data_IF_502600997643
#
_entry.id   IF_502600997643
#
_cell.length_a   1.000
_cell.length_b   1.000
_cell.length_c   1.000
_cell.angle_alpha   90.00
_cell.angle_beta   90.00
_cell.angle_gamma   90.00
#
_symmetry.space_group_name_H-M   'P 1'
#
loop_
_entity.id
_entity.type
_entity.pdbx_description
1 polymer ?
#
# COMPACT_ATOMS: atom_id res chain seq x y z
N UNK A 1 14.24 -3.62 16.35
CA UNK A 1 13.30 -2.68 15.65
C UNK A 1 13.20 -3.14 14.06
N UNK A 2 12.98 -3.63 13.79
CA UNK A 2 13.02 -4.56 12.33
C UNK A 2 12.54 -3.38 11.31
N UNK A 3 12.99 -4.21 9.87
CA UNK A 3 12.11 -3.48 8.77
C UNK A 3 11.13 -3.83 8.07
N UNK A 4 10.20 -2.91 7.46
CA UNK A 4 8.89 -3.02 7.73
C UNK A 4 8.97 -4.48 6.73
N UNK A 5 8.29 -5.38 6.83
CA UNK A 5 7.57 -6.24 5.98
C UNK A 5 6.20 -5.50 5.73
N UNK A 6 6.38 -5.18 4.39
CA UNK A 6 4.89 -5.28 3.79
C UNK A 6 4.07 -6.77 2.72
N UNK A 7 3.09 -6.85 3.28
CA UNK A 7 2.82 -8.22 2.83
C UNK A 7 1.81 -7.63 1.37
N UNK A 8 1.75 -7.95 0.10
CA UNK A 8 1.38 -7.76 -1.00
C UNK A 8 0.56 -8.89 -1.33
N UNK A 9 -0.84 -8.61 -1.60
CA UNK A 9 -1.98 -9.43 -2.24
C UNK A 9 -2.24 -9.17 -3.76
N UNK A 10 -1.52 -9.64 -4.76
CA UNK A 10 -2.35 -9.38 -6.33
C UNK A 10 -2.65 -10.40 -7.09
N UNK A 11 -3.59 -10.20 -7.63
CA UNK A 11 -4.20 -11.30 -8.54
C UNK A 11 -3.53 -11.90 -9.95
N UNK A 12 -3.07 -12.51 -10.18
CA UNK A 12 -2.33 -13.52 -10.99
C UNK A 12 -2.81 -14.07 -11.75
N UNK A 13 -3.20 -14.27 -12.78
CA UNK A 13 -4.35 -15.31 -13.99
C UNK A 13 -5.37 -15.88 -13.42
N UNK A 14 -6.05 -15.11 -12.60
CA UNK A 14 -7.44 -15.37 -11.73
C UNK A 14 -6.83 -15.75 -10.40
N UNK A 15 -5.88 -16.27 -9.83
CA UNK A 15 -5.61 -16.68 -8.44
C UNK A 15 -5.05 -15.30 -7.76
N UNK A 16 -5.42 -15.94 -6.79
CA UNK A 16 -4.50 -14.71 -5.34
C UNK A 16 -3.19 -14.83 -5.02
N UNK A 17 -1.95 -14.02 -5.48
CA UNK A 17 -0.87 -14.79 -4.95
C UNK A 17 -0.49 -13.73 -3.90
N UNK A 18 0.03 -14.31 -2.94
CA UNK A 18 1.31 -13.46 -1.81
C UNK A 18 2.56 -13.55 -1.87
N UNK A 19 3.08 -12.26 -1.71
CA UNK A 19 4.36 -11.97 -2.24
C UNK A 19 4.63 -10.94 -0.74
N UNK A 20 5.50 -11.33 -0.08
CA UNK A 20 6.17 -10.63 0.95
C UNK A 20 7.24 -9.68 0.26
N UNK A 21 7.37 -8.16 0.20
CA UNK A 21 7.74 -7.43 -0.11
C UNK A 21 8.70 -6.93 1.32
N UNK A 22 10.17 -6.52 1.09
CA UNK A 22 10.88 -6.09 2.18
C UNK A 22 11.15 -4.62 1.63
N UNK A 23 10.48 -3.76 2.30
CA UNK A 23 10.50 -2.24 2.08
C UNK A 23 12.29 -1.94 3.03
N UNK A 24 13.32 -1.51 2.31
CA UNK A 24 14.33 -0.70 2.79
C UNK A 24 14.29 0.94 3.37
N UNK A 25 14.35 1.26 4.38
CA UNK A 25 14.73 2.10 5.33
C UNK A 25 15.85 3.22 4.08
N UNK A 26 15.44 4.44 4.14
CA UNK A 26 16.03 5.60 3.04
C UNK A 26 16.34 6.75 4.57
N UNK A 27 16.91 7.79 4.51
CA UNK A 27 17.58 8.75 5.40
C UNK A 27 16.02 9.71 6.05
N UNK A 28 15.09 9.38 4.63
CA UNK A 28 13.67 10.36 5.41
C UNK A 28 13.22 8.80 6.07
N UNK A 29 12.80 8.99 7.31
CA UNK A 29 11.98 8.16 7.90
C UNK A 29 10.65 7.97 7.01
N UNK A 30 9.69 8.92 6.39
CA UNK A 30 8.79 8.17 5.60
C UNK A 30 8.74 8.39 4.16
N UNK A 31 9.93 7.52 3.75
CA UNK A 31 10.33 7.17 2.48
C UNK A 31 11.21 6.25 2.68
N UNK A 32 10.39 5.02 1.72
CA UNK A 32 11.37 3.30 1.82
C UNK A 32 11.53 3.26 0.43
N UNK A 33 12.37 2.41 -0.03
CA UNK A 33 12.72 1.72 -1.27
C UNK A 33 12.39 0.00 -1.47
N UNK A 34 11.76 -0.17 -1.99
CA UNK A 34 11.40 -1.50 -2.62
C UNK A 34 12.35 -2.01 -3.87
N UNK A 35 13.03 -3.59 -4.15
CA UNK A 35 13.17 -3.77 -5.53
C UNK A 35 12.81 -4.88 -6.00
N UNK A 36 11.44 -4.94 -6.12
CA UNK A 36 10.62 -5.64 -7.17
C UNK A 36 10.17 -4.98 -8.45
N UNK A 37 10.77 -6.15 -9.29
CA UNK A 37 10.78 -5.81 -10.67
C UNK A 37 11.64 -4.63 -10.64
N UNK A 38 12.42 -4.08 -10.55
CA UNK A 38 13.01 -2.33 -10.62
C UNK A 38 13.07 -1.52 -9.05
N UNK A 39 13.71 -0.91 -8.91
CA UNK A 39 13.55 0.09 -7.60
C UNK A 39 12.66 0.90 -7.23
N UNK A 40 11.34 1.14 -6.59
CA UNK A 40 10.52 2.06 -6.59
C UNK A 40 10.75 2.12 -5.08
N UNK A 41 10.09 3.14 -4.89
CA UNK A 41 10.12 4.58 -3.64
C UNK A 41 8.83 4.38 -3.04
N UNK A 42 8.72 4.25 -1.59
CA UNK A 42 7.21 4.17 -1.37
C UNK A 42 7.49 5.44 -0.34
N UNK A 43 6.64 5.86 -0.27
CA UNK A 43 6.14 7.63 0.73
C UNK A 43 5.27 7.05 1.53
N UNK A 44 5.14 7.29 2.55
CA UNK A 44 4.22 7.28 4.06
C UNK A 44 3.73 8.48 3.74
N UNK A 45 2.61 8.71 3.62
CA UNK A 45 1.75 9.99 3.39
C UNK A 45 1.37 10.37 5.08
N UNK A 46 1.12 9.75 5.54
CA UNK A 46 0.06 9.67 6.95
C UNK A 46 -0.57 8.39 7.70
N UNK A 47 -0.46 8.61 8.24
CA UNK A 47 -0.48 6.65 9.20
C UNK A 47 -0.78 7.26 10.88
N UNK A 48 -1.82 6.92 11.58
CA UNK A 48 -2.17 6.40 13.20
C UNK A 48 -1.99 5.50 13.47
N UNK A 49 -0.96 5.12 12.74
CA UNK A 49 -0.26 3.33 13.61
C UNK A 49 -1.14 2.24 13.47
N UNK A 50 -2.93 2.71 14.21
CA UNK A 50 -3.87 1.74 14.81
C UNK A 50 -4.79 1.64 13.71
N UNK A 51 -5.48 3.03 13.19
CA UNK A 51 -6.84 2.63 12.11
C UNK A 51 -6.53 2.94 10.69
N UNK A 52 -5.21 3.83 10.01
CA UNK A 52 -5.13 3.45 8.80
C UNK A 52 -3.59 4.14 8.26
N UNK A 53 -2.99 3.71 7.27
CA UNK A 53 -1.92 4.35 6.28
C UNK A 53 -2.74 4.55 5.13
N UNK A 54 -1.55 5.69 5.02
CA UNK A 54 -1.91 6.24 3.47
C UNK A 54 -0.30 6.63 2.52
N UNK A 55 -0.01 6.01 1.86
CA UNK A 55 1.17 5.66 1.09
C UNK A 55 0.89 5.78 -0.48
N UNK A 56 2.21 6.13 -1.05
CA UNK A 56 2.20 6.37 -2.68
C UNK A 56 3.51 5.32 -2.62
N UNK A 57 3.35 4.63 -4.12
CA UNK A 57 4.69 3.88 -4.90
C UNK A 57 4.60 4.87 -6.11
N UNK A 58 5.90 5.26 -6.42
CA UNK A 58 6.36 5.68 -7.16
C UNK A 58 6.17 4.57 -8.49
N UNK A 59 6.66 4.49 -9.96
CA UNK A 59 7.05 4.21 -10.88
C UNK A 59 8.30 3.14 -10.85
N UNK A 60 8.57 2.15 -11.36
CA UNK A 60 10.11 1.86 -11.48
C UNK A 60 10.99 2.70 -11.85
N UNK A 61 12.23 2.95 -11.93
CA UNK A 61 13.41 3.54 -12.47
C UNK A 61 14.15 2.64 -13.40
N UNK A 62 14.13 2.67 -14.97
CA UNK A 62 14.06 4.32 -15.16
C UNK A 62 12.67 4.42 -16.08
N UNK A 63 11.83 3.81 -15.87
CA UNK A 63 10.72 4.03 -16.98
C UNK A 63 10.22 4.90 -16.80
N UNK A 64 10.14 6.00 -17.75
CA UNK A 64 9.62 7.13 -17.96
C UNK A 64 8.35 8.13 -17.47
N UNK A 65 7.28 7.10 -17.21
CA UNK A 65 6.51 6.93 -16.52
C UNK A 65 6.06 7.86 -15.06
N UNK A 66 6.00 9.11 -14.96
CA UNK A 66 5.92 9.81 -14.09
C UNK A 66 4.49 9.80 -12.91
N UNK A 67 4.30 8.46 -13.04
CA UNK A 67 3.13 8.08 -12.47
C UNK A 67 3.29 7.60 -10.92
N UNK A 68 2.15 7.96 -10.03
CA UNK A 68 2.29 7.48 -8.30
C UNK A 68 1.15 6.95 -8.15
N UNK A 69 1.30 5.95 -8.08
CA UNK A 69 -0.64 5.40 -7.25
C UNK A 69 -0.24 5.18 -5.87
N UNK A 70 -1.01 5.61 -5.27
CA UNK A 70 -1.51 6.26 -3.92
C UNK A 70 -2.80 5.41 -3.05
N UNK A 71 -2.75 4.73 -2.04
CA UNK A 71 -3.44 3.83 -1.37
C UNK A 71 -3.77 4.30 -0.05
N UNK A 72 -4.71 3.83 -0.03
CA UNK A 72 -5.11 4.30 1.27
C UNK A 72 -5.83 2.39 2.07
N UNK A 73 -5.13 2.35 3.06
CA UNK A 73 -5.36 0.91 4.03
C UNK A 73 -5.92 1.14 5.19
N UNK A 74 -7.42 0.58 5.40
CA UNK A 74 -7.80 0.30 6.70
C UNK A 74 -7.56 -0.78 7.61
N UNK A 75 -7.58 -0.47 8.66
CA UNK A 75 -7.28 -1.64 9.63
C UNK A 75 -8.77 -2.21 9.16
N UNK A 76 -9.94 -1.64 9.74
CA UNK A 76 -11.31 -2.55 8.78
C UNK A 76 -11.64 -2.29 7.89
N UNK A 77 -12.64 -2.97 7.48
CA UNK A 77 -13.55 -3.43 6.09
C UNK A 77 -14.65 -1.97 6.24
N UNK A 78 -14.68 -1.16 7.09
CA UNK A 78 -16.41 -0.32 7.26
C UNK A 78 -15.43 0.79 7.05
N UNK A 79 -15.88 1.83 6.08
CA UNK A 79 -15.02 3.40 5.46
C UNK A 79 -15.46 4.08 6.74
N UNK A 80 -14.39 4.94 7.18
CA UNK A 80 -14.50 5.98 7.81
C UNK A 80 -14.32 7.32 6.88
N UNK A 81 -15.78 7.57 6.96
CA UNK A 81 -15.67 8.98 5.64
C UNK A 81 -14.74 10.24 6.05
N UNK A 82 -14.75 10.29 7.28
CA UNK A 82 -13.19 11.11 7.81
C UNK A 82 -12.02 10.73 7.83
N UNK A 83 -11.59 9.83 7.64
CA UNK A 83 -10.30 9.64 7.27
C UNK A 83 -10.33 9.74 5.64
N UNK A 84 -11.56 8.93 4.52
CA UNK A 84 -11.51 8.97 3.56
C UNK A 84 -11.30 10.17 2.90
N UNK A 85 -12.04 11.52 3.68
CA UNK A 85 -11.70 13.43 3.03
C UNK A 85 -10.14 13.55 3.39
N UNK A 86 -9.92 12.80 4.36
CA UNK A 86 -8.45 13.59 4.90
C UNK A 86 -7.37 12.34 3.54
N UNK A 87 -7.90 11.12 3.05
CA UNK A 87 -6.83 10.95 1.99
C UNK A 87 -7.64 11.60 1.29
N UNK A 88 -8.15 12.04 0.52
CA UNK A 88 -8.89 12.73 -0.42
C UNK A 88 -7.79 14.44 -0.92
N UNK A 89 -7.43 15.16 0.34
CA UNK A 89 -6.98 16.09 0.92
C UNK A 89 -5.49 15.93 0.76
N UNK A 90 -5.01 14.67 1.09
CA UNK A 90 -3.61 14.52 1.40
C UNK A 90 -3.20 14.10 -0.33
N UNK A 91 -3.97 13.45 -0.96
CA UNK A 91 -3.87 13.42 -2.27
C UNK A 91 -3.82 14.97 -3.42
N UNK A 92 -4.11 15.81 -3.35
CA UNK A 92 -4.89 17.29 -3.37
C UNK A 92 -3.46 18.23 -3.60
N UNK A 93 -2.72 17.28 -2.33
CA UNK A 93 -1.39 18.09 -2.99
C UNK A 93 -0.40 17.72 -3.28
N UNK A 94 -0.57 16.34 -4.04
CA UNK A 94 0.16 15.71 -4.98
C UNK A 94 0.26 16.31 -6.48
N UNK A 95 1.46 16.78 -7.39
CA UNK A 95 1.70 17.40 -8.22
C UNK A 95 1.56 16.25 -9.23
N UNK A 96 0.22 15.82 -9.43
CA UNK A 96 -0.18 15.35 -10.51
C UNK A 96 -1.25 16.09 -11.53
N UNK A 97 -0.99 15.29 -13.23
CA UNK A 97 -1.86 16.52 -13.93
C UNK A 97 -3.36 15.46 -14.25
N UNK A 98 -3.39 14.94 -13.63
CA UNK A 98 -4.79 13.71 -13.86
C UNK A 98 -4.56 12.96 -12.58
N UNK A 99 -5.86 12.41 -12.03
CA UNK A 99 -6.13 11.81 -10.59
C UNK A 99 -6.87 10.83 -11.35
N UNK A 100 -7.01 8.63 -11.05
CA UNK A 100 -7.92 8.54 -11.30
C UNK A 100 -8.15 7.38 -10.13
N UNK A 101 -9.45 7.19 -9.62
CA UNK A 101 -9.54 6.92 -8.17
C UNK A 101 -10.30 5.89 -8.33
N UNK A 102 -9.78 4.50 -7.66
CA UNK A 102 -10.70 3.23 -7.70
C UNK A 102 -10.71 2.91 -6.41
N UNK A 103 -12.31 3.09 -6.65
CA UNK A 103 -13.25 2.86 -5.21
C UNK A 103 -13.70 1.25 -5.02
N UNK A 104 -12.49 0.97 -3.84
CA UNK A 104 -12.39 -1.07 -3.73
C UNK A 104 -13.19 -1.25 -2.41
N UNK A 105 -13.77 -0.35 -1.46
CA UNK A 105 -14.76 -0.35 -0.46
C UNK A 105 -15.93 -0.99 -0.51
N UNK A 106 -16.18 -1.42 -1.83
CA UNK A 106 -17.62 -1.66 -2.54
C UNK A 106 -17.37 -3.21 -2.77
N UNK A 107 -15.76 -3.51 -3.64
CA UNK A 107 -15.58 -4.69 -4.27
C UNK A 107 -16.35 -5.75 -3.53
N UNK A 108 -16.68 -6.74 -4.65
CA UNK A 108 -17.06 -8.01 -4.34
C UNK A 108 -15.65 -9.31 -4.15
N UNK A 109 -14.73 -8.50 -4.92
CA UNK A 109 -13.69 -8.81 -5.02
C UNK A 109 -12.31 -9.51 -4.05
N UNK A 110 -13.00 -10.14 -3.36
CA UNK A 110 -11.90 -10.56 -1.84
C UNK A 110 -11.29 -11.55 -2.81
N UNK A 111 -9.79 -10.51 -2.61
CA UNK A 111 -8.72 -11.24 -2.66
C UNK A 111 -8.38 -12.17 -0.98
N UNK A 112 -8.71 -13.31 -1.02
CA UNK A 112 -8.84 -14.69 0.08
C UNK A 112 -7.00 -14.93 -0.15
N UNK A 113 -6.63 -14.74 1.22
CA UNK A 113 -5.14 -16.00 0.91
C UNK A 113 -5.71 -17.22 0.87
N UNK A 114 -5.27 -17.97 0.28
CA UNK A 114 -5.53 -19.32 0.27
C UNK A 114 -5.31 -19.63 1.56
N UNK A 115 -5.76 -20.62 2.25
CA UNK A 115 -5.89 -21.10 3.70
C UNK A 115 -4.44 -21.55 3.99
N UNK A 116 -3.27 -21.16 4.17
CA UNK A 116 -1.97 -21.47 4.76
C UNK A 116 -2.27 -22.15 6.16
N UNK A 117 -1.23 -22.68 6.47
CA UNK A 117 -1.96 -23.06 7.89
C UNK A 117 -1.37 -22.33 8.71
N UNK A 118 -1.96 -23.02 9.81
CA UNK A 118 -2.24 -22.19 10.97
C UNK A 118 -1.07 -21.41 11.89
N UNK A 119 0.20 -21.37 11.65
CA UNK A 119 1.36 -20.85 12.19
C UNK A 119 1.59 -19.16 11.97
N UNK A 120 1.42 -18.83 10.60
CA UNK A 120 1.61 -17.33 10.69
C UNK A 120 1.09 -16.32 10.86
N UNK A 121 -0.28 -16.52 11.54
CA UNK A 121 -0.88 -15.58 12.08
C UNK A 121 -1.06 -14.72 13.12
N UNK A 122 0.67 -15.40 14.06
CA UNK A 122 0.92 -14.62 14.80
C UNK A 122 2.07 -13.35 14.56
N UNK A 123 2.60 -13.00 13.30
CA UNK A 123 3.27 -11.99 13.59
C UNK A 123 3.30 -10.58 12.49
N UNK A 124 1.70 -10.56 12.20
CA UNK A 124 1.13 -9.10 12.41
C UNK A 124 1.20 -8.25 13.29
N UNK A 125 2.44 -8.22 14.04
CA UNK A 125 2.08 -6.75 14.83
C UNK A 125 2.73 -5.59 14.21
N UNK A 126 2.17 -4.30 13.41
CA UNK A 126 2.01 -3.22 13.33
C UNK A 126 2.86 -2.45 14.36
#
# INVERSE_FOLDING_TARGET
MDDPHTLWLFRENSACVEENIMAQKTEDPAVFTINDQGERRISVLDTDDTHYLFFCMEAPVPRAANGIMCQYLARTLKVDNKVMEKFDRALQTLPVPMRIILDLSQGKGELRPAAGPPHLRSQLRV
#
